data_IF_465808197389
#
_entry.id   IF_465808197389
#
_cell.length_a   1.000
_cell.length_b   1.000
_cell.length_c   1.000
_cell.angle_alpha   90.00
_cell.angle_beta   90.00
_cell.angle_gamma   90.00
#
_symmetry.space_group_name_H-M   'P 1'
#
loop_
_entity.id
_entity.type
_entity.pdbx_description
1 polymer ?
#
# COMPACT_ATOMS: atom_id res chain seq x y z
N UNK A 1 7.56 20.23 5.42
CA UNK A 1 8.09 18.84 5.75
C UNK A 1 6.90 18.02 5.52
N UNK A 2 7.03 17.61 4.64
CA UNK A 2 6.23 16.44 4.00
C UNK A 2 6.57 14.92 3.69
N UNK A 3 6.52 14.19 5.09
CA UNK A 3 6.92 12.76 5.05
C UNK A 3 6.10 12.29 6.25
N UNK A 4 5.49 11.44 5.73
CA UNK A 4 4.84 10.59 7.32
C UNK A 4 5.83 10.19 8.29
N UNK A 5 5.97 10.56 9.45
CA UNK A 5 7.03 10.19 10.35
C UNK A 5 7.15 8.71 10.52
N UNK A 6 7.91 8.03 10.19
CA UNK A 6 8.70 6.54 10.21
C UNK A 6 7.27 6.13 11.75
N UNK A 7 6.39 5.13 11.18
CA UNK A 7 5.73 4.69 11.73
C UNK A 7 5.90 3.10 12.16
N UNK A 8 5.89 2.60 13.12
CA UNK A 8 5.84 1.16 13.29
C UNK A 8 5.04 0.42 12.77
N UNK A 9 4.99 -0.65 11.53
CA UNK A 9 3.96 -1.27 11.03
C UNK A 9 3.97 -2.76 11.76
N UNK A 10 2.75 -3.20 12.37
CA UNK A 10 3.50 -4.73 13.17
C UNK A 10 3.05 -5.21 11.94
N UNK A 11 2.89 -6.22 11.62
CA UNK A 11 2.32 -7.44 10.48
C UNK A 11 1.64 -8.12 11.46
N UNK A 12 0.19 -8.13 11.05
CA UNK A 12 -1.04 -8.48 11.52
C UNK A 12 -1.99 -9.82 11.11
N UNK A 13 -1.37 -9.81 9.77
CA UNK A 13 -1.41 -11.34 8.92
C UNK A 13 0.09 -11.97 8.20
N UNK A 14 0.34 -13.19 8.00
CA UNK A 14 1.04 -13.68 6.85
C UNK A 14 0.81 -14.81 6.38
N UNK A 15 0.37 -14.98 5.48
CA UNK A 15 0.41 -16.41 5.10
C UNK A 15 0.92 -16.31 3.55
N UNK A 16 1.47 -17.64 2.98
CA UNK A 16 2.53 -18.12 1.90
C UNK A 16 1.71 -18.62 0.81
N UNK A 17 1.42 -18.36 -0.39
CA UNK A 17 0.84 -18.21 -1.28
C UNK A 17 0.84 -19.73 -1.37
N UNK A 18 -0.12 -20.51 -2.12
CA UNK A 18 0.20 -22.50 -2.17
C UNK A 18 0.73 -22.46 -3.66
N UNK A 19 1.38 -21.47 -4.20
CA UNK A 19 1.17 -21.73 -5.76
C UNK A 19 0.43 -22.17 -6.70
N UNK A 20 -0.71 -22.72 -6.29
CA UNK A 20 -1.77 -23.35 -7.29
C UNK A 20 -2.73 -22.91 -7.27
N UNK A 21 -3.39 -22.26 -8.54
CA UNK A 21 -4.86 -22.07 -8.95
C UNK A 21 -5.65 -22.86 -7.91
N UNK A 22 -6.39 -21.80 -7.13
CA UNK A 22 -7.91 -22.61 -6.15
C UNK A 22 -6.93 -22.66 -5.35
N UNK A 23 -5.53 -22.72 -4.45
CA UNK A 23 -5.28 -22.97 -3.60
C UNK A 23 -5.16 -21.47 -2.59
N UNK A 24 -4.54 -21.62 -1.40
CA UNK A 24 -4.50 -20.74 -0.91
C UNK A 24 -3.99 -19.50 -1.29
N UNK A 25 -4.04 -17.98 -0.92
CA UNK A 25 -3.41 -17.32 -1.77
C UNK A 25 -2.43 -16.58 -0.71
N UNK A 26 -1.39 -15.92 -1.43
CA UNK A 26 -0.38 -14.77 -0.24
C UNK A 26 -1.23 -13.57 0.32
N UNK A 27 -0.90 -13.78 1.64
CA UNK A 27 -1.45 -12.62 2.68
C UNK A 27 -0.29 -11.85 3.12
N UNK A 28 -0.29 -10.57 2.89
CA UNK A 28 0.43 -9.95 4.23
C UNK A 28 -0.31 -8.94 4.59
N UNK A 29 -0.38 -8.30 5.71
CA UNK A 29 -1.23 -7.11 6.61
C UNK A 29 -0.34 -6.57 7.74
N UNK A 30 -0.66 -5.42 7.47
CA UNK A 30 -0.14 -4.59 9.21
C UNK A 30 -0.77 -3.45 9.48
N UNK A 31 -0.58 -3.16 10.52
CA UNK A 31 -1.38 -2.00 10.92
C UNK A 31 -0.50 -0.66 11.01
N UNK A 32 -1.08 0.12 11.17
CA UNK A 32 0.04 1.97 11.49
C UNK A 32 -1.19 2.80 12.22
N UNK A 33 -0.33 3.12 13.40
CA UNK A 33 -0.94 4.11 14.62
C UNK A 33 -0.07 5.43 13.92
N UNK A 34 -0.63 6.56 14.04
CA UNK A 34 -0.31 7.84 14.32
C UNK A 34 -0.56 8.34 15.33
N UNK A 35 -0.20 8.79 16.44
CA UNK A 35 -1.00 8.96 17.89
C UNK A 35 -0.67 10.77 17.37
N UNK A 36 -1.47 11.43 18.34
CA UNK A 36 -1.53 12.96 18.43
C UNK A 36 -2.89 13.02 18.55
N UNK A 37 -3.77 14.78 18.75
CA UNK A 37 -4.89 15.16 19.12
C UNK A 37 -5.86 14.19 18.09
N UNK A 38 -6.95 14.30 18.97
CA UNK A 38 -7.90 13.71 17.48
C UNK A 38 -7.94 14.24 16.37
N UNK A 39 -7.82 15.16 15.96
CA UNK A 39 -7.87 15.82 14.76
C UNK A 39 -6.50 15.15 13.96
N UNK A 40 -5.48 14.89 15.14
CA UNK A 40 -4.02 14.24 14.07
C UNK A 40 -3.72 12.63 13.72
N UNK A 41 -5.00 11.81 14.89
CA UNK A 41 -4.51 10.60 14.78
C UNK A 41 -5.12 9.38 13.54
N UNK A 42 -4.54 8.84 13.35
CA UNK A 42 -4.77 7.90 12.04
C UNK A 42 -4.66 6.67 12.13
N UNK A 43 -5.63 5.36 12.16
CA UNK A 43 -5.36 4.25 12.37
C UNK A 43 -5.74 3.38 10.88
N UNK A 44 -4.47 2.98 10.39
CA UNK A 44 -4.25 2.44 9.27
C UNK A 44 -4.58 0.44 9.67
N UNK A 45 -5.31 -0.13 8.85
CA UNK A 45 -4.96 -1.80 8.34
C UNK A 45 -4.81 -1.98 6.73
N UNK A 46 -3.47 -2.02 6.46
CA UNK A 46 -3.37 -2.31 4.91
C UNK A 46 -3.09 -3.94 4.73
N UNK A 47 -3.86 -4.55 3.71
CA UNK A 47 -3.94 -5.86 3.41
C UNK A 47 -3.13 -6.14 1.72
N UNK A 48 -2.91 -7.31 1.79
CA UNK A 48 -2.42 -7.96 0.58
C UNK A 48 -2.86 -9.15 0.42
N UNK A 49 -3.46 -8.98 -1.35
CA UNK A 49 -3.66 -10.70 -1.63
C UNK A 49 -2.82 -10.73 -2.87
N UNK A 50 -2.05 -11.80 -2.82
CA UNK A 50 -1.39 -12.36 -4.46
C UNK A 50 -1.85 -13.92 -4.49
N UNK A 51 -2.80 -14.02 -5.40
CA UNK A 51 -3.35 -15.27 -5.81
C UNK A 51 -2.96 -15.68 -7.65
N UNK A 52 -2.56 -17.16 -7.30
CA UNK A 52 -2.51 -17.49 -8.53
C UNK A 52 -3.74 -18.01 -9.29
N UNK A 53 -4.04 -17.38 -10.85
CA UNK A 53 -5.52 -17.76 -11.30
C UNK A 53 -5.23 -18.43 -12.54
N UNK A 54 -6.81 -18.75 -12.91
CA UNK A 54 -6.51 -19.72 -14.69
C UNK A 54 -5.77 -18.86 -15.90
N UNK A 55 -5.25 -19.60 -16.51
CA UNK A 55 -4.76 -18.93 -17.70
C UNK A 55 -3.04 -18.85 -17.03
N UNK A 56 -2.91 -18.69 -16.21
CA UNK A 56 -1.11 -18.55 -15.96
C UNK A 56 -1.20 -16.84 -15.65
N UNK A 57 -2.31 -16.39 -15.23
CA UNK A 57 -2.74 -14.89 -14.20
C UNK A 57 -2.42 -15.26 -12.60
N UNK A 58 -1.70 -13.79 -12.41
CA UNK A 58 -1.27 -13.37 -11.25
C UNK A 58 -2.27 -12.08 -11.19
N UNK A 59 -3.36 -12.01 -9.90
CA UNK A 59 -3.76 -11.63 -9.10
C UNK A 59 -2.89 -10.73 -8.13
N UNK A 60 -2.82 -9.33 -8.14
CA UNK A 60 -2.21 -8.81 -7.11
C UNK A 60 -3.66 -8.16 -6.44
N UNK A 61 -4.21 -7.44 -5.73
CA UNK A 61 -4.88 -6.99 -4.81
C UNK A 61 -4.26 -6.01 -3.43
N UNK A 62 -4.83 -5.36 -3.18
CA UNK A 62 -4.49 -4.14 -2.07
C UNK A 62 -5.88 -3.82 -2.17
N UNK A 63 -5.72 -3.77 -0.19
CA UNK A 63 -6.89 -2.95 0.33
C UNK A 63 -6.93 -1.99 1.67
N UNK A 64 -6.49 -0.87 1.88
CA UNK A 64 -6.59 0.21 2.72
C UNK A 64 -7.66 -0.03 3.91
N UNK A 65 -7.54 -0.22 4.75
CA UNK A 65 -9.10 0.49 5.81
C UNK A 65 -8.29 2.03 6.80
N UNK A 66 -8.88 3.22 6.59
CA UNK A 66 -7.97 4.30 7.38
C UNK A 66 -9.34 4.46 8.17
N UNK A 67 -8.98 5.37 9.51
CA UNK A 67 -10.38 5.75 10.67
C UNK A 67 -8.91 6.92 10.96
N UNK A 68 -9.75 7.73 11.02
CA UNK A 68 -9.50 9.07 12.22
C UNK A 68 -10.02 10.68 10.93
N UNK A 69 -9.81 11.74 11.35
CA UNK A 69 -9.81 12.86 10.49
C UNK A 69 -8.94 13.12 9.12
N UNK A 70 -7.67 13.34 9.80
CA UNK A 70 -7.38 13.21 8.64
C UNK A 70 -7.55 12.33 7.05
N UNK A 71 -7.84 10.87 7.76
CA UNK A 71 -8.27 9.82 6.55
C UNK A 71 -9.62 10.26 6.09
N UNK A 72 -10.72 10.86 6.56
CA UNK A 72 -11.73 11.55 5.91
C UNK A 72 -11.80 12.72 5.43
N UNK A 73 -10.45 13.00 5.54
CA UNK A 73 -10.21 14.23 4.48
C UNK A 73 -9.13 13.99 3.20
N UNK A 74 -8.58 12.66 3.32
CA UNK A 74 -7.88 12.48 2.01
C UNK A 74 -8.88 11.50 1.29
N UNK A 75 -10.16 11.11 2.21
CA UNK A 75 -10.81 10.27 1.08
C UNK A 75 -11.77 11.52 -0.10
N UNK A 76 -12.01 12.51 0.39
CA UNK A 76 -12.08 14.07 -0.01
C UNK A 76 -11.09 14.46 -1.06
N UNK A 77 -10.67 14.28 -1.01
CA UNK A 77 -9.09 15.20 -2.15
C UNK A 77 -9.17 13.95 -3.56
N UNK A 78 -8.91 14.85 -4.61
CA UNK A 78 -9.30 15.03 -6.09
C UNK A 78 -7.70 15.53 -6.48
N UNK A 79 -7.40 14.48 -6.91
CA UNK A 79 -7.11 13.27 -7.86
C UNK A 79 -7.03 12.39 -5.95
N UNK A 80 -7.35 11.24 -5.96
CA UNK A 80 -7.60 10.49 -4.61
C UNK A 80 -6.13 9.80 -4.46
N UNK A 81 -5.37 10.27 -4.06
CA UNK A 81 -4.15 10.19 -3.47
C UNK A 81 -3.16 8.59 -3.03
N UNK A 82 -4.30 7.93 -2.34
CA UNK A 82 -4.38 6.57 -1.74
C UNK A 82 -4.42 5.47 -3.33
N UNK A 83 -5.21 5.98 -3.81
CA UNK A 83 -5.76 5.02 -4.97
C UNK A 83 -4.21 5.06 -5.88
N UNK A 84 -3.99 6.52 -6.09
CA UNK A 84 -2.60 6.90 -6.97
C UNK A 84 -1.08 6.12 -6.71
N UNK A 85 -1.03 6.26 -4.97
CA UNK A 85 -0.24 5.57 -4.26
C UNK A 85 0.31 3.92 -4.63
N UNK A 86 -1.33 3.79 -4.28
CA UNK A 86 -1.24 2.24 -4.13
C UNK A 86 -1.15 1.47 -5.62
N UNK A 87 -2.11 2.06 -6.89
CA UNK A 87 -1.81 2.01 -8.49
C UNK A 87 -0.21 2.10 -8.37
N UNK A 88 0.83 3.20 -8.12
CA UNK A 88 1.92 2.89 -8.45
C UNK A 88 2.69 1.83 -8.18
N UNK A 89 2.31 1.62 -6.48
CA UNK A 89 2.80 -0.22 -5.36
C UNK A 89 2.50 -1.24 -6.50
N UNK A 90 1.28 -1.55 -6.44
CA UNK A 90 1.21 -2.17 -8.11
C UNK A 90 1.88 -2.59 -8.87
N UNK A 91 2.41 -1.95 -9.78
CA UNK A 91 2.53 -1.27 -11.12
C UNK A 91 4.48 -1.59 -10.75
N UNK A 92 4.95 -0.89 -9.79
CA UNK A 92 6.53 -1.01 -9.33
C UNK A 92 6.70 -2.94 -8.84
N UNK A 93 5.61 -3.53 -8.17
CA UNK A 93 5.51 -4.16 -7.59
C UNK A 93 5.55 -5.37 -8.76
N UNK A 94 4.72 -4.87 -9.90
CA UNK A 94 5.10 -5.85 -11.47
C UNK A 94 6.01 -6.20 -12.46
N UNK A 95 6.73 -4.83 -12.04
CA UNK A 95 7.58 -4.30 -12.69
C UNK A 95 9.04 -5.32 -11.92
N UNK A 96 8.77 -4.93 -10.64
CA UNK A 96 10.31 -5.64 -9.60
C UNK A 96 10.08 -7.05 -10.06
N UNK A 97 9.14 -7.84 -10.11
CA UNK A 97 8.82 -9.64 -10.83
C UNK A 97 9.47 -9.62 -11.86
N UNK A 98 9.35 -8.94 -12.77
CA UNK A 98 9.43 -9.08 -14.18
C UNK A 98 11.24 -8.93 -14.28
N UNK A 99 12.04 -8.13 -13.42
CA UNK A 99 13.08 -7.42 -13.24
C UNK A 99 13.54 -6.09 -14.40
N UNK A 100 12.02 -5.64 -14.39
CA UNK A 100 12.34 -4.31 -15.07
C UNK A 100 12.26 -2.65 -13.71
N UNK A 101 13.01 -1.71 -14.21
CA UNK A 101 13.04 -0.59 -13.10
C UNK A 101 11.82 0.29 -13.18
N UNK A 102 11.79 0.88 -12.10
CA UNK A 102 10.30 1.79 -12.06
C UNK A 102 10.43 2.83 -12.74
N UNK A 103 9.45 3.45 -13.61
CA UNK A 103 8.90 4.69 -14.39
C UNK A 103 8.88 5.62 -13.65
N UNK A 104 8.16 6.97 -14.16
CA UNK A 104 7.36 7.91 -13.61
C UNK A 104 6.48 7.16 -13.04
N UNK A 105 5.96 7.93 -11.80
CA UNK A 105 5.20 7.09 -10.92
C UNK A 105 4.30 8.61 -10.30
N UNK A 106 3.11 8.11 -10.31
CA UNK A 106 2.20 9.44 -9.34
C UNK A 106 2.86 9.63 -8.11
N UNK A 107 3.51 9.25 -7.43
CA UNK A 107 3.83 9.14 -5.58
C UNK A 107 4.19 10.81 -5.56
N UNK A 108 4.60 11.74 -6.43
CA UNK A 108 4.48 12.74 -6.22
C UNK A 108 3.45 14.12 -6.15
N UNK A 109 2.86 13.54 -7.16
CA UNK A 109 1.23 13.69 -7.40
C UNK A 109 0.90 13.47 -6.31
N UNK A 110 0.86 12.55 -4.98
CA UNK A 110 0.17 11.78 -3.92
C UNK A 110 0.80 12.19 -3.04
N UNK A 111 2.04 13.36 -3.00
CA UNK A 111 2.21 13.69 -1.94
C UNK A 111 3.23 13.10 -1.06
N UNK A 112 3.91 11.80 -1.75
CA UNK A 112 4.50 10.67 -1.61
C UNK A 112 6.03 10.67 -1.97
N UNK A 113 6.45 11.94 -2.72
CA UNK A 113 7.85 12.10 -3.18
C UNK A 113 8.91 11.52 -2.32
N UNK A 114 9.87 10.47 -3.37
CA UNK A 114 10.62 9.64 -2.26
C UNK A 114 11.29 10.22 -1.31
N UNK A 115 11.36 9.64 -0.06
CA UNK A 115 12.38 9.89 0.61
C UNK A 115 13.52 10.15 0.69
N UNK A 116 14.10 11.27 0.85
CA UNK A 116 15.95 11.72 0.56
C UNK A 116 16.76 10.13 1.01
N UNK A 117 17.00 10.30 0.04
CA UNK A 117 18.02 8.61 -0.42
C UNK A 117 18.93 8.92 0.86
N UNK A 118 19.26 9.89 1.48
CA UNK A 118 20.15 10.65 1.83
C UNK A 118 20.05 10.88 3.50
N UNK A 119 19.59 9.57 4.31
CA UNK A 119 19.97 9.98 5.46
C UNK A 119 20.63 8.85 6.32
#
# INVERSE_FOLDING_TARGET
MSGFPVLTCPVEEYQEPSGKVGGSPGRIAWSAELDGKPDEKVSVYHAWLVEDLEGGRVRILTQESQNGKPAAQLAEAKPNKMVLGHQDWCDGLIRAARGESTKETNLKAAGLGAYPKDK
#
